data_IF_429417052818
#
_entry.id   IF_429417052818
#
_cell.length_a   1.000
_cell.length_b   1.000
_cell.length_c   1.000
_cell.angle_alpha   90.00
_cell.angle_beta   90.00
_cell.angle_gamma   90.00
#
_symmetry.space_group_name_H-M   'P 1'
#
loop_
_entity.id
_entity.type
_entity.pdbx_description
1 polymer ?
#
# COMPACT_ATOMS: atom_id res chain seq x y z
N UNK A 1 -7.14 46.51 -11.65
CA UNK A 1 -7.62 45.40 -12.34
C UNK A 1 -6.66 44.70 -13.32
N UNK A 2 -5.76 45.18 -14.48
CA UNK A 2 -4.89 44.78 -15.37
C UNK A 2 -3.46 44.63 -14.66
N UNK A 3 -3.35 45.27 -13.92
CA UNK A 3 -1.99 44.62 -13.09
C UNK A 3 -1.87 43.08 -12.63
N UNK A 4 -3.35 43.10 -11.82
CA UNK A 4 -3.62 41.39 -10.97
C UNK A 4 -3.69 40.25 -12.14
N UNK A 5 -4.33 41.05 -13.16
CA UNK A 5 -4.70 39.58 -14.50
C UNK A 5 -3.49 39.77 -14.67
N UNK A 6 -2.56 40.53 -15.16
CA UNK A 6 -1.17 40.32 -15.56
C UNK A 6 -0.23 39.49 -15.43
N UNK A 7 -0.20 39.53 -13.57
CA UNK A 7 0.48 39.50 -12.64
C UNK A 7 0.49 37.49 -12.74
N UNK A 8 -1.45 37.34 -12.63
CA UNK A 8 -2.01 36.05 -12.55
C UNK A 8 -1.42 35.25 -13.59
N UNK A 9 -1.89 35.85 -14.83
CA UNK A 9 -1.16 34.86 -16.18
C UNK A 9 0.53 34.59 -15.88
N UNK A 10 0.80 35.51 -15.68
CA UNK A 10 2.47 35.53 -15.95
C UNK A 10 3.06 34.35 -15.07
N UNK A 11 2.43 34.14 -13.99
CA UNK A 11 3.00 33.05 -12.81
C UNK A 11 1.99 31.52 -12.86
N UNK A 12 0.89 32.09 -13.88
CA UNK A 12 0.06 30.50 -14.19
C UNK A 12 0.77 29.77 -15.56
N UNK A 13 1.53 30.92 -16.09
CA UNK A 13 2.08 30.46 -17.11
C UNK A 13 3.78 29.98 -17.07
N UNK A 14 4.18 30.30 -16.20
CA UNK A 14 5.36 29.60 -14.60
C UNK A 14 4.87 28.42 -14.92
N UNK A 15 4.04 28.03 -13.77
CA UNK A 15 3.60 26.74 -13.07
C UNK A 15 3.35 25.93 -14.57
N UNK A 16 2.87 26.11 -15.53
CA UNK A 16 2.03 25.46 -16.62
C UNK A 16 3.64 24.69 -17.11
N UNK A 17 4.50 25.79 -17.45
CA UNK A 17 5.67 25.34 -17.92
C UNK A 17 6.06 24.46 -17.04
N UNK A 18 6.51 24.61 -16.15
CA UNK A 18 7.07 23.38 -14.77
C UNK A 18 6.33 22.78 -14.79
N UNK A 19 5.04 22.56 -15.20
CA UNK A 19 4.44 21.23 -14.77
C UNK A 19 4.68 20.21 -15.91
N UNK A 20 4.54 21.07 -17.06
CA UNK A 20 4.71 20.77 -18.38
C UNK A 20 5.95 19.41 -18.67
N UNK A 21 6.77 20.44 -18.36
CA UNK A 21 8.44 19.83 -18.16
C UNK A 21 8.54 18.87 -17.33
N UNK A 22 8.03 18.78 -16.17
CA UNK A 22 8.14 17.61 -14.66
C UNK A 22 7.09 16.35 -15.01
N UNK A 23 6.05 16.51 -15.65
CA UNK A 23 4.87 15.17 -15.43
C UNK A 23 5.95 14.14 -16.29
N UNK A 24 6.92 13.72 -16.88
CA UNK A 24 6.68 12.67 -17.06
C UNK A 24 8.15 11.79 -16.27
N UNK A 25 8.73 13.22 -15.92
CA UNK A 25 9.38 12.78 -14.76
C UNK A 25 8.87 12.07 -13.72
N UNK A 26 7.91 12.35 -13.08
CA UNK A 26 6.96 12.39 -11.94
C UNK A 26 6.34 11.35 -12.54
N UNK A 27 5.77 11.04 -13.45
CA UNK A 27 5.26 9.46 -14.09
C UNK A 27 6.45 8.57 -13.85
N UNK A 28 7.19 8.49 -14.60
CA UNK A 28 8.65 7.76 -14.06
C UNK A 28 9.01 7.49 -12.86
N UNK A 29 8.78 8.22 -12.16
CA UNK A 29 9.50 8.10 -10.50
C UNK A 29 8.28 7.28 -9.82
N UNK A 30 7.19 7.49 -9.75
CA UNK A 30 5.94 6.94 -9.83
C UNK A 30 6.40 5.51 -9.80
N UNK A 31 5.99 5.15 -11.02
CA UNK A 31 6.39 3.74 -11.61
C UNK A 31 7.82 2.75 -11.04
N UNK A 32 8.48 3.55 -10.89
CA UNK A 32 9.96 2.92 -10.38
C UNK A 32 9.65 2.48 -9.02
N UNK A 33 8.81 3.88 -7.86
CA UNK A 33 8.77 3.42 -7.05
C UNK A 33 7.40 2.19 -6.51
N UNK A 34 6.49 2.28 -7.15
CA UNK A 34 5.34 1.50 -7.38
C UNK A 34 6.12 0.15 -7.73
N UNK A 35 7.16 -0.19 -8.65
CA UNK A 35 7.65 -1.22 -9.07
C UNK A 35 8.82 -2.01 -7.67
N UNK A 36 9.21 -1.44 -7.14
CA UNK A 36 10.12 -1.20 -5.80
C UNK A 36 9.48 -1.59 -4.83
N UNK A 37 8.06 -1.46 -4.13
CA UNK A 37 7.26 -1.36 -3.30
C UNK A 37 6.74 -2.92 -3.52
N UNK A 38 5.86 -3.29 -4.96
CA UNK A 38 5.50 -4.41 -5.32
C UNK A 38 6.49 -5.73 -5.60
N UNK A 39 8.14 -5.40 -5.31
CA UNK A 39 9.28 -6.27 -5.40
C UNK A 39 9.31 -6.70 -3.91
N UNK A 40 9.36 -5.50 -3.24
CA UNK A 40 9.25 -5.75 -1.42
C UNK A 40 8.77 -6.26 -1.14
N UNK A 41 6.87 -5.93 -1.37
CA UNK A 41 5.93 -6.99 -1.14
C UNK A 41 5.53 -8.12 -0.95
N UNK A 42 6.26 -9.04 -2.45
CA UNK A 42 6.14 -10.10 -2.61
C UNK A 42 7.24 -10.70 -1.89
N UNK A 43 8.56 -10.18 -1.57
CA UNK A 43 9.71 -10.54 -1.80
C UNK A 43 10.79 -10.91 -2.91
N UNK A 44 10.45 -10.63 -3.55
CA UNK A 44 10.97 -10.71 -5.20
C UNK A 44 12.63 -10.69 -4.74
N UNK A 45 13.19 -11.86 -4.78
CA UNK A 45 14.99 -11.51 -5.32
C UNK A 45 15.49 -10.57 -6.60
N UNK A 46 16.43 -9.41 -6.24
CA UNK A 46 16.46 -8.58 -7.28
C UNK A 46 18.04 -8.77 -7.42
N UNK A 47 18.54 -8.48 -8.43
CA UNK A 47 19.99 -8.38 -8.88
C UNK A 47 20.44 -6.98 -8.38
N UNK A 48 20.47 -6.28 -7.04
CA UNK A 48 20.56 -5.27 -6.70
C UNK A 48 19.19 -4.10 -5.80
N UNK A 49 19.91 -2.88 -5.82
CA UNK A 49 18.70 -2.13 -6.02
C UNK A 49 18.24 -0.94 -6.70
N UNK A 50 18.83 -1.02 -7.50
CA UNK A 50 18.48 -0.57 -8.93
C UNK A 50 16.90 -0.44 -9.35
N UNK A 51 16.43 0.73 -9.73
CA UNK A 51 15.01 1.11 -10.16
C UNK A 51 14.43 -0.27 -11.24
N UNK A 52 15.79 -0.43 -12.52
CA UNK A 52 15.62 -1.29 -13.53
C UNK A 52 15.25 -2.95 -12.68
N UNK A 53 16.63 -3.15 -11.69
CA UNK A 53 16.68 -4.86 -11.04
C UNK A 53 14.67 -4.81 -10.45
N UNK A 54 14.45 -3.54 -10.23
CA UNK A 54 12.41 -4.31 -9.40
C UNK A 54 11.68 -3.95 -10.60
N UNK A 55 12.17 -3.44 -11.77
CA UNK A 55 11.63 -3.25 -12.75
C UNK A 55 11.12 -4.93 -13.41
N UNK A 56 12.06 -5.47 -13.96
CA UNK A 56 13.04 -6.16 -14.31
C UNK A 56 12.02 -8.00 -13.57
N UNK A 57 12.03 -8.00 -12.34
CA UNK A 57 11.98 -8.42 -11.31
C UNK A 57 10.08 -8.88 -11.38
N UNK A 58 9.82 -7.56 -11.33
CA UNK A 58 8.04 -7.33 -11.40
C UNK A 58 7.48 -8.26 -12.47
N UNK A 59 8.25 -7.40 -13.70
CA UNK A 59 7.78 -7.86 -15.12
C UNK A 59 7.82 -9.59 -15.46
N UNK A 60 8.76 -10.12 -14.95
CA UNK A 60 8.73 -11.82 -15.01
C UNK A 60 8.29 -12.33 -14.01
N UNK A 61 7.99 -11.92 -12.68
CA UNK A 61 7.20 -13.17 -11.48
C UNK A 61 6.01 -12.26 -11.52
N UNK A 62 5.61 -10.80 -11.38
CA UNK A 62 4.19 -10.84 -11.24
C UNK A 62 3.08 -10.53 -11.96
N UNK A 63 1.72 -11.05 -12.05
CA UNK A 63 0.94 -10.48 -12.76
C UNK A 63 -0.09 -9.51 -12.44
N UNK A 64 -0.53 -8.54 -13.10
CA UNK A 64 -1.70 -7.82 -12.57
C UNK A 64 -2.81 -8.11 -13.38
N UNK A 65 -3.62 -8.73 -12.52
CA UNK A 65 -5.49 -8.52 -12.82
C UNK A 65 -6.50 -7.84 -12.40
N UNK A 66 -7.23 -7.57 -13.12
CA UNK A 66 -8.35 -6.88 -12.88
C UNK A 66 -9.60 -7.10 -12.86
N UNK A 67 -10.10 -7.14 -11.34
CA UNK A 67 -11.34 -7.72 -11.38
C UNK A 67 -12.78 -6.79 -11.10
N UNK A 68 -13.57 -7.09 -11.56
CA UNK A 68 -15.12 -6.71 -11.32
C UNK A 68 -15.94 -6.95 -10.62
N UNK A 69 -15.76 -5.76 -9.01
CA UNK A 69 -16.49 -6.23 -7.79
C UNK A 69 -17.77 -5.93 -7.65
N UNK A 70 -18.92 -6.19 -6.77
CA UNK A 70 -20.39 -5.32 -6.89
C UNK A 70 -19.79 -3.49 -6.33
N UNK A 71 -18.42 -3.41 -5.72
CA UNK A 71 -17.78 -2.48 -5.29
C UNK A 71 -17.11 -1.11 -6.34
N UNK A 72 -16.98 -2.03 -7.51
CA UNK A 72 -16.24 -1.36 -8.62
C UNK A 72 -15.16 -2.54 -8.89
N UNK A 73 -14.52 -1.81 -10.17
CA UNK A 73 -12.71 -2.43 -10.27
C UNK A 73 -12.04 -2.37 -9.41
N UNK A 74 -11.25 -3.64 -9.45
CA UNK A 74 -10.13 -3.80 -8.35
C UNK A 74 -8.85 -4.41 -9.13
N UNK A 75 -7.52 -3.76 -8.76
CA UNK A 75 -6.55 -4.35 -9.65
C UNK A 75 -5.88 -5.28 -8.24
N UNK A 76 -5.55 -6.81 -8.46
CA UNK A 76 -4.72 -7.69 -7.58
C UNK A 76 -3.71 -7.75 -8.57
N UNK A 77 -2.19 -8.54 -8.01
CA UNK A 77 -1.49 -8.62 -8.11
C UNK A 77 -1.11 -10.06 -7.95
N UNK A 78 -0.31 -11.12 -8.55
CA UNK A 78 -0.23 -12.49 -8.41
C UNK A 78 1.22 -12.90 -8.92
N UNK A 79 1.58 -13.41 -7.94
CA UNK A 79 3.19 -14.02 -7.96
C UNK A 79 2.95 -15.50 -9.09
N UNK A 80 3.56 -15.62 -10.26
CA UNK A 80 3.76 -16.32 -10.93
C UNK A 80 4.24 -17.79 -10.48
N UNK A 81 5.08 -17.40 -9.55
CA UNK A 81 6.07 -18.54 -8.94
C UNK A 81 5.18 -19.70 -8.06
N UNK A 82 4.68 -19.16 -7.02
CA UNK A 82 4.20 -19.13 -5.37
C UNK A 82 2.38 -19.08 -5.27
N UNK A 83 2.05 -18.57 -6.62
CA UNK A 83 0.61 -17.72 -6.46
C UNK A 83 0.49 -17.19 -5.59
N UNK A 84 1.20 -16.72 -4.46
CA UNK A 84 0.81 -15.48 -3.72
C UNK A 84 0.10 -14.06 -4.22
N UNK A 85 -1.26 -13.56 -3.54
CA UNK A 85 -1.63 -12.73 -3.98
C UNK A 85 -1.60 -11.54 -3.57
N UNK A 86 -0.98 -10.37 -4.21
CA UNK A 86 -1.00 -8.36 -2.93
C UNK A 86 -2.72 -7.92 -3.81
N UNK A 87 -2.90 -7.63 -2.85
CA UNK A 87 -4.37 -7.13 -3.09
C UNK A 87 -3.50 -5.55 -2.59
N UNK A 88 -4.33 -4.13 -3.24
CA UNK A 88 -3.52 -2.81 -3.20
C UNK A 88 -5.45 -2.55 -1.98
N UNK A 89 -4.58 -1.48 -0.85
CA UNK A 89 -5.46 -1.33 -0.31
C UNK A 89 -4.91 0.55 0.02
N UNK A 90 -6.45 0.71 0.34
CA UNK A 90 -6.20 2.38 0.44
C UNK A 90 -7.18 3.12 0.99
N UNK A 91 -7.32 4.30 1.93
CA UNK A 91 -8.03 4.99 2.75
C UNK A 91 -7.07 5.80 3.27
N UNK A 92 -8.64 6.45 3.87
CA UNK A 92 -7.81 7.62 5.37
C UNK A 92 -7.14 7.59 6.16
N UNK A 93 -6.24 7.41 6.60
CA UNK A 93 -5.30 7.76 7.39
C UNK A 93 -5.98 8.18 8.74
N UNK A 94 -4.86 8.78 9.81
CA UNK A 94 -5.48 9.79 10.80
C UNK A 94 -4.94 11.27 9.89
N UNK A 95 -4.28 11.71 9.17
CA UNK A 95 -4.14 12.69 8.61
C UNK A 95 -4.34 12.76 7.24
N UNK A 96 -4.21 12.03 6.37
CA UNK A 96 -4.10 11.78 5.45
C UNK A 96 -4.27 10.59 4.48
N UNK A 97 -4.40 10.35 2.90
CA UNK A 97 -4.91 8.93 2.40
C UNK A 97 -3.54 8.20 2.96
N UNK A 98 -3.78 6.79 3.45
CA UNK A 98 -2.75 5.71 3.24
C UNK A 98 -3.08 4.73 1.99
N UNK A 99 -1.94 4.67 1.08
CA UNK A 99 -2.09 3.66 0.10
C UNK A 99 -1.18 2.47 0.06
N UNK A 100 -0.93 1.35 -0.05
CA UNK A 100 -0.36 0.37 0.46
C UNK A 100 -0.52 -1.63 -0.41
N UNK A 101 0.27 -2.22 0.13
CA UNK A 101 -0.07 -3.30 -0.51
C UNK A 101 0.30 -4.46 0.91
N UNK A 102 -0.78 -5.57 0.83
CA UNK A 102 -0.94 -6.89 1.65
C UNK A 102 -0.58 -8.16 0.87
N UNK A 103 0.36 -8.89 0.68
CA UNK A 103 0.70 -9.79 0.26
C UNK A 103 -0.15 -11.25 0.87
N UNK A 104 -1.10 -11.71 0.33
CA UNK A 104 -1.45 -12.88 0.94
C UNK A 104 -1.01 -14.47 0.41
N UNK A 105 -1.19 -15.61 0.92
CA UNK A 105 -0.64 -17.27 0.20
C UNK A 105 -2.15 -17.10 -0.74
N UNK A 106 -1.80 -17.89 -1.21
CA UNK A 106 -2.30 -18.42 -2.91
C UNK A 106 -4.16 -18.91 -2.41
N UNK A 107 -4.25 -19.39 -0.78
CA UNK A 107 -5.56 -20.03 -0.50
C UNK A 107 -6.20 -18.52 0.23
N UNK A 108 -5.75 -17.83 0.57
CA UNK A 108 -5.70 -16.01 0.73
C UNK A 108 -5.94 -16.64 2.49
N UNK A 109 -5.08 -17.17 2.85
CA UNK A 109 -5.22 -17.93 4.71
C UNK A 109 -4.37 -16.75 5.07
N UNK A 110 -2.58 -16.54 4.84
CA UNK A 110 -2.08 -16.09 5.49
C UNK A 110 -1.08 -14.79 5.12
N UNK A 111 -1.03 -13.79 5.91
CA UNK A 111 -0.57 -12.77 5.12
C UNK A 111 1.32 -12.97 5.24
N UNK A 112 1.59 -12.64 3.93
CA UNK A 112 2.96 -13.10 3.96
C UNK A 112 3.71 -11.74 4.00
N UNK A 113 3.30 -10.27 3.90
CA UNK A 113 3.95 -9.42 4.02
C UNK A 113 2.93 -8.04 3.82
N UNK A 114 3.21 -6.69 4.08
CA UNK A 114 2.56 -5.69 4.06
C UNK A 114 4.16 -4.87 3.75
N UNK A 115 3.26 -3.96 2.56
CA UNK A 115 4.02 -2.85 2.15
C UNK A 115 3.29 -1.22 2.12
N UNK A 116 3.98 -0.06 2.03
CA UNK A 116 3.02 1.16 1.93
C UNK A 116 3.57 1.95 0.48
N UNK A 117 3.10 2.01 -0.45
CA UNK A 117 3.28 2.64 -1.48
C UNK A 117 3.17 4.76 -1.32
N UNK A 118 2.17 5.27 -0.21
CA UNK A 118 2.02 6.47 -0.38
C UNK A 118 1.17 6.43 1.42
N UNK A 119 1.94 7.47 2.63
CA UNK A 119 1.15 8.11 3.58
C UNK A 119 1.49 9.13 3.96
N UNK A 120 1.22 9.91 3.99
CA UNK A 120 1.80 11.26 4.75
C UNK A 120 1.15 11.86 6.33
N UNK A 121 1.55 10.38 6.89
CA UNK A 121 1.08 10.71 9.17
C UNK A 121 2.49 11.35 9.37
N UNK A 122 2.25 11.27 10.44
CA UNK A 122 3.30 11.87 11.67
C UNK A 122 4.20 11.24 11.20
N UNK A 123 5.63 11.96 11.20
CA UNK A 123 7.01 11.10 11.49
C UNK A 123 7.21 10.76 12.79
N UNK A 124 7.85 9.89 13.12
CA UNK A 124 7.91 9.10 14.60
C UNK A 124 6.46 8.62 15.21
N UNK A 125 5.37 8.95 14.66
CA UNK A 125 3.64 8.75 15.09
C UNK A 125 3.48 7.34 14.16
N UNK A 126 2.35 8.30 13.26
CA UNK A 126 1.75 7.43 12.30
C UNK A 126 2.53 6.81 11.31
N UNK A 127 3.42 7.46 10.81
CA UNK A 127 4.63 7.10 10.08
C UNK A 127 5.41 5.49 10.36
N UNK A 128 5.39 5.54 11.51
CA UNK A 128 5.96 4.17 11.71
C UNK A 128 5.57 2.67 11.40
N UNK A 129 4.09 3.31 10.75
CA UNK A 129 3.31 2.22 9.79
C UNK A 129 4.27 1.30 8.72
N UNK A 130 5.50 2.25 8.08
CA UNK A 130 6.51 1.68 7.43
C UNK A 130 7.56 0.88 7.93
N UNK A 131 7.95 1.67 9.44
CA UNK A 131 9.06 1.00 9.68
C UNK A 131 9.16 -0.98 9.90
N UNK A 132 9.92 -1.45 9.69
CA UNK A 132 10.35 -2.81 9.06
C UNK A 132 9.57 -3.85 10.35
N UNK A 133 9.93 -3.29 11.67
CA UNK A 133 9.66 -4.40 13.11
C UNK A 133 7.51 -3.65 12.71
N UNK A 134 7.09 -3.08 12.15
CA UNK A 134 5.80 -2.99 12.10
C UNK A 134 5.16 -3.71 10.96
N UNK A 135 5.66 -3.67 9.81
CA UNK A 135 5.69 -4.52 8.45
C UNK A 135 5.66 -6.14 8.92
N UNK A 136 7.06 -6.05 9.37
CA UNK A 136 7.47 -7.93 10.03
C UNK A 136 6.11 -8.54 10.90
N UNK A 137 5.42 -7.76 11.85
CA UNK A 137 4.42 -7.88 12.62
C UNK A 137 3.31 -8.62 11.85
N UNK A 138 3.07 -8.32 10.48
CA UNK A 138 2.04 -8.79 9.65
C UNK A 138 2.10 -10.23 9.28
N UNK A 139 3.93 -10.67 9.22
CA UNK A 139 4.23 -11.74 8.84
C UNK A 139 3.92 -13.00 9.29
N UNK A 140 2.90 -14.01 8.84
CA UNK A 140 2.35 -14.85 9.52
C UNK A 140 1.05 -15.18 10.18
N UNK A 141 0.48 -13.71 10.18
CA UNK A 141 -0.99 -13.20 10.49
C UNK A 141 -2.15 -14.46 9.70
N UNK A 142 -2.54 -15.40 10.67
CA UNK A 142 -3.69 -15.68 10.00
C UNK A 142 -4.92 -14.83 9.59
N UNK A 143 -5.34 -14.75 8.39
CA UNK A 143 -6.97 -14.20 8.09
C UNK A 143 -7.86 -15.02 8.79
N UNK A 144 -8.84 -14.24 9.43
CA UNK A 144 -9.84 -15.07 10.31
C UNK A 144 -11.29 -14.95 9.00
N UNK A 145 -11.25 -15.47 7.68
CA UNK A 145 -12.50 -15.48 6.84
C UNK A 145 -13.89 -15.88 7.09
N UNK A 146 -14.02 -16.47 8.36
CA UNK A 146 -15.00 -17.08 9.22
C UNK A 146 -16.06 -15.70 9.72
N UNK A 147 -14.69 -14.97 10.53
CA UNK A 147 -15.12 -13.58 11.39
C UNK A 147 -16.06 -12.36 10.48
N UNK A 148 -16.49 -11.63 11.38
CA UNK A 148 -17.25 -10.34 10.80
C UNK A 148 -16.11 -9.74 9.69
N UNK A 149 -16.29 -9.12 9.22
CA UNK A 149 -14.85 -8.01 8.34
C UNK A 149 -13.85 -7.44 9.39
N UNK A 150 -14.39 -6.81 10.99
CA UNK A 150 -13.75 -6.11 11.43
C UNK A 150 -12.41 -7.10 12.45
N UNK A 151 -13.08 -8.00 12.18
CA UNK A 151 -12.03 -9.23 13.29
C UNK A 151 -11.64 -10.07 12.31
N UNK A 152 -11.13 -9.99 11.10
CA UNK A 152 -10.48 -11.02 10.34
C UNK A 152 -8.74 -11.08 10.74
N UNK A 153 -8.62 -9.51 10.05
CA UNK A 153 -6.98 -9.20 10.95
C UNK A 153 -7.49 -7.97 12.36
N UNK A 154 -7.24 -8.56 13.64
CA UNK A 154 -7.41 -7.44 14.30
C UNK A 154 -5.78 -6.56 14.88
N UNK A 155 -5.75 -5.23 15.18
CA UNK A 155 -5.16 -4.34 15.52
C UNK A 155 -5.21 -4.10 17.10
N UNK A 156 -3.82 -4.06 18.28
CA UNK A 156 -4.17 -4.29 19.58
C UNK A 156 -3.22 -4.77 20.38
N UNK A 157 -3.00 -4.70 21.37
CA UNK A 157 -2.23 -5.76 22.60
C UNK A 157 -3.33 -6.21 22.71
N UNK A 158 -2.75 -7.59 23.28
CA UNK A 158 -3.20 -9.13 23.85
C UNK A 158 -2.81 -10.10 23.31
N UNK A 159 -4.09 -11.23 23.64
CA UNK A 159 -3.27 -12.55 23.68
C UNK A 159 -3.79 -12.72 21.97
N UNK A 160 -2.69 -13.62 21.27
CA UNK A 160 -2.85 -13.44 19.78
C UNK A 160 -2.99 -15.00 19.79
N UNK A 161 -3.43 -16.17 20.53
CA UNK A 161 -3.87 -17.53 20.14
C UNK A 161 -4.27 -17.75 19.32
N UNK A 162 -5.33 -16.77 18.71
CA UNK A 162 -5.86 -17.06 17.21
C UNK A 162 -4.94 -16.46 15.78
N UNK A 163 -4.04 -15.77 16.30
CA UNK A 163 -2.77 -15.76 15.13
C UNK A 163 -3.50 -14.46 14.48
N UNK A 164 -4.50 -13.88 14.50
CA UNK A 164 -4.64 -12.74 13.55
C UNK A 164 -4.76 -11.64 14.31
N UNK A 165 -3.62 -11.41 15.18
CA UNK A 165 -3.54 -9.32 15.62
C UNK A 165 -1.99 -9.41 15.32
N UNK A 166 -2.33 -8.12 15.42
CA UNK A 166 -1.17 -7.53 15.77
C UNK A 166 -1.16 -6.20 16.36
N UNK A 167 0.23 -5.85 16.91
CA UNK A 167 0.27 -4.88 18.11
C UNK A 167 -0.03 -3.40 16.92
N UNK A 168 -0.35 -2.73 17.98
CA UNK A 168 -0.82 -1.03 17.93
C UNK A 168 0.65 -0.60 18.04
N UNK A 169 0.97 0.47 16.88
CA UNK A 169 2.05 1.76 17.24
C UNK A 169 1.68 2.43 18.39
N UNK A 170 2.70 2.49 19.28
CA UNK A 170 2.21 2.83 20.54
C UNK A 170 2.85 4.64 20.10
N UNK A 171 1.64 5.33 20.71
CA UNK A 171 1.46 6.74 20.18
C UNK A 171 1.10 7.45 19.22
N UNK A 172 0.61 6.57 18.39
CA UNK A 172 -0.29 6.52 16.81
C UNK A 172 -1.81 5.43 16.59
N UNK A 173 -2.44 5.13 17.90
CA UNK A 173 -4.01 4.44 18.01
C UNK A 173 -4.49 4.22 16.71
N UNK A 174 -4.69 5.74 16.15
CA UNK A 174 -5.70 6.07 15.49
C UNK A 174 -5.69 5.63 14.03
N UNK A 175 -3.92 6.19 13.38
CA UNK A 175 -2.91 5.61 12.48
C UNK A 175 -3.10 3.94 12.68
N UNK A 176 -3.00 3.37 13.57
CA UNK A 176 -3.14 1.80 13.83
C UNK A 176 -4.48 1.05 13.53
N UNK A 177 -5.53 1.89 13.97
CA UNK A 177 -6.63 1.62 14.25
C UNK A 177 -7.90 1.90 12.24
N UNK A 178 -7.08 2.96 12.08
CA UNK A 178 -7.47 3.56 10.83
C UNK A 178 -6.70 2.49 9.49
N UNK A 179 -5.63 1.98 9.87
CA UNK A 179 -5.37 0.79 8.74
C UNK A 179 -5.77 -0.58 8.66
N UNK A 180 -5.85 -0.73 10.31
CA UNK A 180 -7.28 -1.84 10.26
C UNK A 180 -8.00 -2.05 9.64
N UNK A 181 -8.87 -0.78 9.81
CA UNK A 181 -10.40 -0.60 9.06
C UNK A 181 -10.30 -0.88 7.42
N UNK A 182 -9.58 -0.16 7.09
CA UNK A 182 -9.08 -0.20 5.40
C UNK A 182 -8.46 -1.64 5.01
N UNK A 183 -8.06 -2.15 5.79
CA UNK A 183 -7.18 -3.49 5.80
C UNK A 183 -8.58 -4.42 5.26
N UNK A 184 -9.63 -4.67 6.46
CA UNK A 184 -10.09 -5.34 6.98
C UNK A 184 -11.12 -4.99 5.53
N UNK A 185 -11.72 -3.66 5.26
CA UNK A 185 -12.92 -3.26 4.45
C UNK A 185 -12.56 -4.19 2.88
N UNK A 186 -11.04 -3.64 2.68
CA UNK A 186 -10.54 -4.16 1.00
C UNK A 186 -10.44 -5.73 1.02
N UNK A 187 -10.30 -6.57 2.41
CA UNK A 187 -10.39 -7.93 2.21
C UNK A 187 -11.93 -8.55 2.26
N UNK A 188 -13.08 -7.72 2.51
CA UNK A 188 -14.34 -7.90 2.38
C UNK A 188 -14.66 -8.15 0.83
N UNK A 189 -13.95 -6.88 0.28
CA UNK A 189 -14.52 -6.19 -1.13
C UNK A 189 -13.81 -7.86 -1.92
N UNK A 190 -12.76 -8.76 -1.64
CA UNK A 190 -12.27 -9.81 -2.20
C UNK A 190 -12.86 -11.59 -1.80
N UNK A 191 -14.04 -11.07 -1.08
CA UNK A 191 -14.88 -12.40 -1.01
C UNK A 191 -15.65 -12.72 -1.66
#
# INVERSE_FOLDING_TARGET
>A
LFFITAVSLFFGLIISVVNYATVDILKKNEAMHKNRVIAQAFMLETEGTSPLSYEKAVTEKIEEHKVVLPAGERIYYKNRDNGDIGIIFSGTGFWDRITGIIVLSRDLAIVRNIQFLEQKETPGLGARIEEKGFTDSFKGITVKWGNVPEKRIIIGSGDNTAGNRVDAITGATQTSVSLMNMLNMELDSFR
#
